data_IF_663564830596
#
_entry.id   IF_663564830596
#
_cell.length_a   1.000
_cell.length_b   1.000
_cell.length_c   1.000
_cell.angle_alpha   90.00
_cell.angle_beta   90.00
_cell.angle_gamma   90.00
#
_symmetry.space_group_name_H-M   'P 1'
#
loop_
_entity.id
_entity.type
_entity.pdbx_description
1 polymer ?
#
# COMPACT_ATOMS: atom_id res chain seq x y z
N UNK A 1 -13.39 11.04 2.81
CA UNK A 1 -12.39 9.88 3.57
C UNK A 1 -13.02 8.46 3.17
N UNK A 2 -14.62 8.62 3.28
CA UNK A 2 -15.23 7.36 3.81
C UNK A 2 -15.45 6.50 2.16
N UNK A 3 -15.04 6.72 0.69
CA UNK A 3 -14.90 6.45 -0.16
C UNK A 3 -13.85 5.66 -0.45
N UNK A 4 -12.54 5.18 0.36
CA UNK A 4 -11.15 4.81 0.36
C UNK A 4 -10.71 3.28 0.17
N UNK A 5 -12.07 2.91 1.21
CA UNK A 5 -12.22 1.15 1.07
C UNK A 5 -13.48 1.03 1.63
N UNK A 6 -14.07 -0.09 0.74
CA UNK A 6 -15.23 -1.29 1.22
C UNK A 6 -14.93 -1.80 2.91
N UNK A 7 -14.17 -0.76 3.70
CA UNK A 7 -14.17 -1.20 4.75
C UNK A 7 -14.89 -2.10 5.42
N UNK A 8 -15.29 -3.12 6.35
CA UNK A 8 -16.34 -4.00 7.27
C UNK A 8 -15.62 -3.43 8.28
N UNK A 9 -16.05 -2.19 9.06
CA UNK A 9 -15.70 -1.15 9.56
C UNK A 9 -16.96 -1.34 10.71
N UNK A 10 -16.53 -2.01 12.21
CA UNK A 10 -17.32 -1.93 12.79
C UNK A 10 -16.88 -0.42 13.62
N UNK A 11 -18.11 0.47 13.68
CA UNK A 11 -17.67 1.71 14.78
C UNK A 11 -18.53 1.51 15.79
N UNK A 12 -17.87 2.05 16.41
CA UNK A 12 -17.98 1.72 18.11
C UNK A 12 -18.71 3.77 18.06
N UNK A 13 -19.37 3.85 19.17
CA UNK A 13 -20.53 4.51 20.07
C UNK A 13 -19.46 5.94 20.07
N UNK A 14 -19.28 7.22 19.58
CA UNK A 14 -19.08 8.64 19.71
C UNK A 14 -19.03 8.93 21.27
N UNK A 15 -19.37 8.60 22.33
CA UNK A 15 -20.19 9.12 23.53
C UNK A 15 -18.27 9.22 24.52
N UNK A 16 -17.54 9.20 23.90
CA UNK A 16 -16.37 9.75 24.42
C UNK A 16 -15.84 10.96 24.25
N UNK A 17 -15.27 11.91 25.04
CA UNK A 17 -14.00 13.02 24.76
C UNK A 17 -13.46 12.99 24.64
N UNK A 18 -12.51 11.50 24.75
CA UNK A 18 -11.06 11.11 24.11
C UNK A 18 -11.09 10.74 22.48
N UNK A 19 -10.00 11.29 22.04
CA UNK A 19 -9.90 10.82 20.44
C UNK A 19 -9.65 9.62 20.28
N UNK A 20 -10.37 9.35 18.99
CA UNK A 20 -10.86 7.97 18.42
C UNK A 20 -9.79 7.47 17.51
N UNK A 21 -9.64 5.84 17.48
CA UNK A 21 -8.45 5.20 17.48
C UNK A 21 -9.25 4.52 16.27
N UNK A 22 -8.59 4.21 15.04
CA UNK A 22 -9.11 2.87 14.41
C UNK A 22 -8.15 1.84 14.31
N UNK A 23 -8.29 0.56 14.23
CA UNK A 23 -7.62 -0.56 14.26
C UNK A 23 -7.68 -1.27 13.38
N UNK A 24 -6.53 -2.49 12.56
CA UNK A 24 -6.91 -3.07 12.22
C UNK A 24 -6.99 -4.19 13.39
N UNK A 25 -8.03 -5.41 12.52
CA UNK A 25 -8.51 -6.39 13.40
C UNK A 25 -7.58 -7.49 13.67
N UNK A 26 -6.56 -7.57 13.51
CA UNK A 26 -5.09 -8.40 13.87
C UNK A 26 -4.36 -8.01 15.35
N UNK A 27 -4.68 -6.24 15.61
CA UNK A 27 -4.00 -5.92 16.60
C UNK A 27 -4.40 -5.54 17.34
N UNK A 28 -6.40 -5.32 17.00
CA UNK A 28 -7.33 -5.32 18.18
C UNK A 28 -7.40 -6.84 18.50
N UNK A 29 -7.37 -8.03 18.33
CA UNK A 29 -7.38 -9.34 18.34
C UNK A 29 -5.86 -9.32 19.37
N UNK A 30 -5.21 -9.12 18.96
CA UNK A 30 -3.65 -9.06 19.83
C UNK A 30 -3.27 -8.58 21.07
N UNK A 31 -4.20 -7.28 21.01
CA UNK A 31 -4.05 -6.39 22.09
C UNK A 31 -5.51 -6.81 22.92
N UNK A 32 -6.06 -7.65 22.43
CA UNK A 32 -7.95 -7.78 23.10
C UNK A 32 -8.35 -6.82 23.27
N UNK A 33 -8.62 -5.90 22.81
CA UNK A 33 -9.13 -4.79 22.42
C UNK A 33 -10.64 -4.73 21.66
N UNK A 34 -12.07 -4.33 22.04
CA UNK A 34 -12.96 -4.18 21.36
C UNK A 34 -13.27 -2.85 21.62
N UNK A 35 -14.66 -2.44 20.57
CA UNK A 35 -15.03 -0.76 20.44
C UNK A 35 -15.52 -0.34 22.06
N UNK A 36 -15.16 0.86 21.64
CA UNK A 36 -14.98 1.83 23.01
C UNK A 36 -13.94 1.07 24.12
N UNK A 37 -13.02 0.47 24.08
CA UNK A 37 -12.00 0.47 24.99
C UNK A 37 -11.11 1.36 25.06
N UNK A 38 -10.51 1.81 26.16
CA UNK A 38 -9.36 2.67 26.32
C UNK A 38 -8.35 1.85 26.09
N UNK A 39 -7.59 2.91 25.03
CA UNK A 39 -5.69 2.62 24.73
C UNK A 39 -4.64 3.53 24.95
N UNK A 40 -3.59 3.51 25.07
CA UNK A 40 -2.61 4.58 25.06
C UNK A 40 -1.59 4.27 23.93
N UNK A 41 -1.53 5.37 23.04
CA UNK A 41 -0.67 5.27 22.35
C UNK A 41 0.48 5.86 22.67
N UNK A 42 2.01 5.62 22.59
CA UNK A 42 2.79 6.38 22.29
C UNK A 42 4.06 6.32 21.39
N UNK A 43 4.19 7.75 21.40
CA UNK A 43 5.65 7.48 19.88
C UNK A 43 7.10 6.94 20.18
N UNK A 44 7.43 6.48 19.15
CA UNK A 44 8.56 5.95 19.20
C UNK A 44 9.97 7.11 20.09
N UNK A 45 10.42 7.06 20.86
CA UNK A 45 11.71 7.75 21.85
C UNK A 45 12.48 8.31 20.66
N UNK A 46 11.91 9.66 20.31
CA UNK A 46 12.71 10.56 19.85
C UNK A 46 14.08 11.07 20.33
N UNK A 47 14.84 10.71 19.65
CA UNK A 47 16.41 11.04 20.33
C UNK A 47 16.56 12.74 20.13
N UNK A 48 15.80 13.38 19.72
CA UNK A 48 16.00 14.82 20.30
C UNK A 48 14.86 15.16 21.57
N UNK A 49 14.40 14.24 22.21
CA UNK A 49 13.63 14.36 23.42
C UNK A 49 15.08 14.16 24.42
N UNK A 50 15.46 15.55 25.35
CA UNK A 50 16.66 15.38 26.25
C UNK A 50 16.30 14.76 27.54
N UNK A 51 15.28 13.83 27.06
CA UNK A 51 14.65 13.38 28.80
C UNK A 51 14.25 11.89 28.29
N UNK A 52 14.09 11.25 27.04
CA UNK A 52 13.82 9.55 26.91
C UNK A 52 12.67 9.63 27.23
N UNK A 53 11.90 10.15 27.33
CA UNK A 53 10.18 9.73 27.76
C UNK A 53 9.38 9.95 26.70
N UNK A 54 8.55 9.00 26.17
CA UNK A 54 8.01 8.46 25.08
C UNK A 54 6.44 9.77 25.01
N UNK A 55 5.95 10.17 24.38
CA UNK A 55 4.93 11.19 24.30
C UNK A 55 3.78 9.79 24.48
N UNK A 56 2.25 10.20 25.09
CA UNK A 56 1.25 9.25 25.39
C UNK A 56 0.41 10.06 25.40
N UNK A 57 -0.32 9.34 24.50
CA UNK A 57 -1.75 9.77 24.47
C UNK A 57 -3.12 8.85 24.55
N UNK A 58 -3.79 9.55 25.35
CA UNK A 58 -4.99 8.32 25.92
C UNK A 58 -5.80 8.29 24.61
N UNK A 59 -6.20 7.36 24.23
CA UNK A 59 -7.28 7.48 23.21
C UNK A 59 -8.28 6.38 23.62
N UNK A 60 -9.34 5.90 22.34
CA UNK A 60 -10.58 4.94 22.79
C UNK A 60 -10.46 4.42 21.25
N UNK A 61 -11.37 2.88 21.47
CA UNK A 61 -11.62 1.96 20.38
C UNK A 61 -12.69 2.53 19.50
N UNK A 62 -12.36 3.53 18.44
CA UNK A 62 -13.86 4.43 17.94
C UNK A 62 -14.02 2.97 17.00
N UNK A 63 -13.33 2.24 15.71
CA UNK A 63 -13.55 1.22 14.93
C UNK A 63 -12.39 0.26 14.92
N UNK A 64 -12.66 -0.75 14.71
CA UNK A 64 -12.17 -1.75 14.11
C UNK A 64 -12.50 -2.31 12.53
N UNK A 65 -11.01 -2.07 11.58
CA UNK A 65 -11.20 -2.39 10.17
C UNK A 65 -10.44 -3.91 9.88
N UNK A 66 -11.25 -4.34 9.12
CA UNK A 66 -10.47 -5.30 8.33
C UNK A 66 -10.29 -5.14 6.37
N UNK A 67 -8.77 -4.84 6.22
CA UNK A 67 -8.39 -4.93 4.69
C UNK A 67 -7.86 -6.10 3.94
N UNK A 68 -8.38 -7.23 4.53
CA UNK A 68 -7.96 -8.91 4.41
C UNK A 68 -6.62 -8.62 3.51
N UNK A 69 -5.29 -8.12 4.29
CA UNK A 69 -4.30 -7.83 3.89
C UNK A 69 -3.65 -8.16 5.43
N UNK A 70 -2.96 -9.13 5.76
CA UNK A 70 -2.26 -9.80 7.08
C UNK A 70 -1.34 -8.57 7.15
N UNK A 71 -0.30 -8.23 6.27
CA UNK A 71 0.49 -7.23 6.81
C UNK A 71 -0.07 -6.06 7.28
N UNK A 72 -0.97 -5.20 6.71
CA UNK A 72 -1.54 -3.62 6.84
C UNK A 72 -2.64 -4.17 7.98
N UNK A 73 -3.15 -5.04 8.61
CA UNK A 73 -4.06 -5.31 9.55
C UNK A 73 -3.50 -5.65 10.85
N UNK A 74 -2.70 -5.98 11.28
CA UNK A 74 -1.37 -5.89 11.73
C UNK A 74 -0.62 -4.45 12.16
N UNK A 75 0.15 -3.82 11.40
CA UNK A 75 0.73 -2.62 11.51
C UNK A 75 -0.19 -1.39 11.08
N UNK A 76 -1.21 -1.09 10.82
CA UNK A 76 -1.88 0.04 10.70
C UNK A 76 -2.80 0.45 11.36
N UNK A 77 -3.12 1.70 12.07
CA UNK A 77 -3.56 2.02 12.64
C UNK A 77 -3.51 3.89 12.35
N UNK A 78 -5.16 3.95 11.90
CA UNK A 78 -5.52 5.21 11.65
C UNK A 78 -6.09 6.03 13.22
N UNK A 79 -5.65 7.29 13.24
CA UNK A 79 -5.44 8.34 14.15
C UNK A 79 -5.82 9.74 13.54
N UNK A 80 -6.80 10.81 14.55
CA UNK A 80 -6.82 11.68 14.08
C UNK A 80 -5.63 12.64 13.67
N UNK A 81 -5.67 13.48 12.90
CA UNK A 81 -4.46 14.56 12.57
C UNK A 81 -3.78 15.08 13.52
N UNK A 82 -4.45 15.77 14.44
CA UNK A 82 -4.00 16.74 15.55
C UNK A 82 -4.14 15.56 16.51
N UNK A 83 -3.86 14.57 16.80
CA UNK A 83 -3.76 13.52 17.74
C UNK A 83 -1.79 13.22 17.44
N UNK A 84 -2.23 13.05 16.00
CA UNK A 84 -0.66 12.66 15.52
C UNK A 84 0.32 13.95 15.58
N UNK A 85 -0.19 14.78 15.39
CA UNK A 85 0.66 16.10 15.47
C UNK A 85 1.25 16.34 16.84
N UNK A 86 0.48 15.11 18.44
CA UNK A 86 0.77 16.02 19.45
C UNK A 86 1.62 15.24 19.55
N UNK A 87 1.61 13.42 19.53
CA UNK A 87 2.76 12.43 19.76
C UNK A 87 3.62 12.99 18.58
N UNK A 88 3.95 12.99 17.58
CA UNK A 88 4.82 13.11 16.74
C UNK A 88 5.15 14.26 16.67
N UNK A 89 6.29 15.07 17.31
CA UNK A 89 6.61 16.63 17.46
C UNK A 89 7.35 16.57 15.88
N UNK A 90 6.75 16.75 14.87
CA UNK A 90 6.87 17.33 13.83
C UNK A 90 6.31 18.69 13.91
N UNK A 91 7.58 19.95 13.56
CA UNK A 91 6.70 21.10 12.91
C UNK A 91 6.45 21.03 11.57
N UNK A 92 6.72 20.43 10.74
CA UNK A 92 6.30 20.84 9.25
C UNK A 92 5.18 20.09 8.57
N UNK A 93 3.97 19.78 9.69
CA UNK A 93 2.84 19.26 9.41
C UNK A 93 3.02 17.63 9.00
N UNK A 94 1.89 17.50 7.81
CA UNK A 94 1.83 15.73 7.27
C UNK A 94 3.01 15.27 6.37
N UNK A 95 3.49 13.89 6.54
CA UNK A 95 4.61 13.58 5.63
C UNK A 95 4.43 13.66 4.10
N UNK A 96 3.03 13.58 4.15
CA UNK A 96 2.66 13.06 2.19
C UNK A 96 1.03 13.66 2.53
N UNK A 97 0.18 13.27 1.20
CA UNK A 97 -0.74 13.38 0.92
C UNK A 97 -1.06 12.54 -0.49
N UNK A 98 -1.82 11.30 -0.11
CA UNK A 98 -2.84 10.40 -0.90
C UNK A 98 -3.69 11.27 -1.62
N UNK A 99 -3.25 11.43 -3.46
CA UNK A 99 -4.52 11.56 -4.18
C UNK A 99 -4.90 10.89 -4.62
N UNK A 100 -6.41 10.00 -4.64
CA UNK A 100 -7.03 9.53 -5.66
C UNK A 100 -7.58 10.16 -6.81
N UNK A 101 -7.11 9.65 -7.77
CA UNK A 101 -7.39 10.11 -9.19
C UNK A 101 -9.04 8.95 -9.94
N UNK A 102 -10.01 10.23 -10.49
CA UNK A 102 -10.55 9.03 -10.79
C UNK A 102 -10.28 8.76 -12.18
N UNK A 103 -11.22 7.10 -12.40
CA UNK A 103 -10.55 5.92 -13.35
C UNK A 103 -10.18 6.59 -14.69
N UNK A 104 -10.39 7.48 -15.32
CA UNK A 104 -10.18 8.03 -16.83
C UNK A 104 -8.72 9.64 -16.56
N UNK A 105 -8.36 9.76 -15.10
CA UNK A 105 -7.10 10.53 -15.45
C UNK A 105 -5.96 9.84 -16.02
N UNK A 106 -5.54 10.64 -16.56
CA UNK A 106 -4.00 11.03 -16.97
C UNK A 106 -2.71 10.81 -15.76
N UNK A 107 -2.64 9.86 -15.03
CA UNK A 107 -1.90 10.15 -14.26
C UNK A 107 -0.47 10.97 -13.94
N UNK A 108 0.22 10.70 -15.59
CA UNK A 108 1.26 11.72 -15.82
C UNK A 108 1.21 13.25 -15.86
N UNK A 109 -0.27 13.58 -16.66
CA UNK A 109 -0.52 15.28 -16.73
C UNK A 109 -0.77 15.75 -15.46
N UNK A 110 -1.66 15.08 -14.83
CA UNK A 110 -1.91 15.15 -13.05
C UNK A 110 -0.49 15.40 -12.11
N UNK A 111 0.37 14.38 -12.17
CA UNK A 111 1.71 14.46 -11.60
C UNK A 111 2.77 15.69 -11.95
N UNK A 112 2.70 16.19 -13.32
CA UNK A 112 3.43 17.49 -13.54
C UNK A 112 2.70 18.70 -13.22
N UNK A 113 1.53 18.58 -13.62
CA UNK A 113 0.41 19.70 -13.01
C UNK A 113 0.32 19.94 -11.14
N UNK A 114 0.59 19.16 -10.86
CA UNK A 114 1.22 19.14 -8.94
C UNK A 114 2.19 19.31 -8.84
N UNK A 115 3.12 18.71 -9.38
CA UNK A 115 4.86 19.02 -9.42
C UNK A 115 5.52 20.45 -9.97
N UNK A 116 4.61 20.94 -10.38
CA UNK A 116 4.92 22.72 -11.47
C UNK A 116 4.14 22.95 -10.14
N UNK A 117 2.95 23.16 -9.62
CA UNK A 117 2.56 24.12 -8.64
C UNK A 117 2.90 24.36 -6.95
N UNK A 118 3.59 22.64 -6.46
CA UNK A 118 3.86 22.80 -5.53
C UNK A 118 5.40 21.81 -5.92
N UNK A 119 6.64 23.23 -6.36
CA UNK A 119 7.92 22.96 -6.22
C UNK A 119 8.70 22.10 -5.06
N UNK A 120 8.12 22.25 -3.85
CA UNK A 120 8.86 21.93 -2.69
C UNK A 120 7.99 20.34 -2.31
N UNK A 121 7.69 19.98 -3.35
CA UNK A 121 6.85 18.26 -2.44
C UNK A 121 7.24 17.56 -4.11
N UNK A 122 7.42 16.59 -3.76
CA UNK A 122 8.10 15.27 -4.29
C UNK A 122 6.69 14.39 -4.22
N UNK A 123 6.40 14.10 -6.13
CA UNK A 123 5.20 13.21 -6.24
C UNK A 123 6.09 12.61 -6.77
N UNK A 124 5.48 11.10 -6.08
CA UNK A 124 5.06 9.89 -6.85
C UNK A 124 3.64 9.22 -6.98
N UNK A 125 4.14 8.39 -8.17
CA UNK A 125 2.13 7.40 -8.84
C UNK A 125 2.97 6.61 -8.01
N UNK A 126 1.76 5.76 -7.87
CA UNK A 126 1.71 4.29 -7.34
C UNK A 126 3.03 3.42 -7.80
N UNK A 127 3.03 3.40 -9.18
CA UNK A 127 3.96 2.84 -10.49
C UNK A 127 5.35 3.43 -9.89
N UNK A 128 5.83 4.25 -9.60
CA UNK A 128 6.52 4.80 -8.93
C UNK A 128 7.57 3.74 -7.58
N UNK A 129 6.62 4.67 -7.12
CA UNK A 129 6.81 3.35 -5.79
C UNK A 129 6.84 2.02 -5.79
N UNK A 130 6.29 1.38 -6.69
CA UNK A 130 6.35 -0.02 -6.96
C UNK A 130 6.81 -0.14 -8.06
N UNK A 131 8.04 0.53 -8.53
CA UNK A 131 8.76 0.15 -9.66
C UNK A 131 9.53 -1.10 -9.97
N UNK A 132 10.33 -2.03 -8.85
CA UNK A 132 10.73 -2.44 -9.06
C UNK A 132 9.79 -4.17 -9.15
N UNK A 133 8.41 -3.89 -8.53
CA UNK A 133 7.41 -4.87 -8.61
C UNK A 133 7.03 -4.82 -10.29
N UNK A 134 6.72 -3.96 -10.95
CA UNK A 134 6.54 -3.18 -12.34
C UNK A 134 7.67 -3.78 -13.09
N UNK A 135 9.10 -3.85 -12.65
CA UNK A 135 9.85 -4.38 -12.97
C UNK A 135 10.45 -5.41 -13.52
N UNK A 136 9.95 -6.47 -12.22
CA UNK A 136 10.32 -8.09 -12.08
C UNK A 136 8.49 -8.41 -12.54
N UNK A 137 7.45 -8.06 -13.01
CA UNK A 137 6.37 -8.02 -13.59
C UNK A 137 6.32 -8.15 -15.36
N UNK A 138 7.33 -7.25 -16.08
CA UNK A 138 7.70 -7.03 -17.13
C UNK A 138 8.54 -7.48 -17.51
N UNK A 139 9.86 -8.35 -16.70
CA UNK A 139 10.98 -9.46 -17.19
C UNK A 139 10.41 -10.73 -17.20
N UNK A 140 9.36 -10.85 -16.19
CA UNK A 140 8.40 -12.59 -16.40
C UNK A 140 7.78 -12.34 -17.96
N UNK A 141 7.12 -11.21 -18.04
CA UNK A 141 6.73 -11.26 -19.69
C UNK A 141 7.42 -11.49 -20.95
N UNK A 142 8.55 -10.85 -20.69
CA UNK A 142 9.68 -11.42 -21.77
C UNK A 142 10.33 -12.39 -21.43
N UNK A 143 10.37 -12.73 -20.63
CA UNK A 143 10.88 -14.34 -20.24
C UNK A 143 10.31 -15.22 -21.14
N UNK A 144 8.72 -15.25 -20.07
CA UNK A 144 7.82 -16.31 -20.71
C UNK A 144 7.70 -15.93 -22.04
N UNK A 145 7.87 -15.25 -23.07
CA UNK A 145 7.22 -15.20 -24.48
C UNK A 145 9.03 -15.40 -24.98
N UNK A 146 10.31 -15.48 -24.63
CA UNK A 146 11.03 -15.72 -24.86
C UNK A 146 11.31 -17.55 -25.29
N UNK A 147 11.27 -17.98 -24.09
CA UNK A 147 10.61 -19.33 -24.10
C UNK A 147 9.24 -19.83 -24.44
N UNK A 148 8.59 -19.38 -24.80
CA UNK A 148 7.23 -19.66 -25.92
C UNK A 148 7.88 -19.63 -27.19
N UNK A 149 8.58 -18.70 -27.72
CA UNK A 149 8.72 -18.28 -28.75
C UNK A 149 10.22 -19.70 -29.12
N UNK A 150 10.68 -19.90 -28.64
CA UNK A 150 11.88 -20.97 -28.56
C UNK A 150 11.27 -22.10 -28.45
N UNK A 151 9.99 -22.51 -28.13
CA UNK A 151 9.46 -23.40 -28.12
C UNK A 151 8.87 -23.87 -29.51
N UNK A 152 7.96 -22.66 -30.38
CA UNK A 152 7.48 -22.65 -31.26
C UNK A 152 8.59 -23.12 -32.51
N UNK A 153 9.66 -22.25 -32.05
CA UNK A 153 10.83 -22.35 -33.49
C UNK A 153 11.31 -23.81 -33.31
N UNK A 154 11.52 -24.36 -32.10
CA UNK A 154 11.52 -25.71 -32.22
C UNK A 154 10.71 -26.90 -32.77
N UNK A 155 9.61 -26.86 -32.71
CA UNK A 155 8.78 -27.32 -33.42
C UNK A 155 8.85 -27.01 -35.00
N UNK A 156 8.59 -25.90 -35.31
CA UNK A 156 8.76 -25.81 -36.76
C UNK A 156 10.06 -26.82 -37.18
N UNK A 157 11.19 -26.43 -36.30
CA UNK A 157 12.11 -27.55 -36.89
C UNK A 157 11.58 -28.70 -37.56
N UNK A 158 11.06 -29.09 -35.68
CA UNK A 158 10.71 -30.87 -36.48
C UNK A 158 9.98 -31.03 -37.13
N UNK A 159 8.76 -30.12 -37.01
CA UNK A 159 8.09 -30.33 -38.69
C UNK A 159 8.21 -30.56 -39.84
N UNK A 160 9.86 -29.61 -40.01
CA UNK A 160 10.10 -29.26 -41.53
C UNK A 160 11.02 -30.23 -41.45
N UNK A 161 11.72 -31.15 -40.94
CA UNK A 161 12.99 -32.31 -40.77
C UNK A 161 11.93 -33.80 -41.23
N UNK A 162 10.95 -33.92 -40.03
CA UNK A 162 9.91 -34.92 -40.27
C UNK A 162 9.63 -34.60 -41.98
N UNK A 163 8.59 -33.28 -42.80
CA UNK A 163 8.40 -33.41 -43.87
C UNK A 163 9.35 -33.80 -44.99
N UNK A 164 11.08 -33.34 -44.58
CA UNK A 164 11.99 -33.51 -45.84
C UNK A 164 12.04 -34.96 -45.91
N UNK A 165 12.53 -35.81 -44.70
CA UNK A 165 12.95 -37.10 -44.48
C UNK A 165 11.61 -38.22 -44.97
N UNK A 166 10.00 -37.47 -44.91
CA UNK A 166 9.13 -38.17 -45.26
C UNK A 166 9.00 -37.88 -46.80
N UNK A 167 9.64 -36.68 -47.44
CA UNK A 167 9.91 -36.85 -48.96
C UNK A 167 10.50 -37.74 -49.81
N UNK A 168 11.58 -37.96 -48.78
CA UNK A 168 12.92 -38.38 -49.25
C UNK A 168 12.46 -39.95 -49.35
N UNK A 169 11.56 -40.23 -48.49
CA UNK A 169 11.32 -42.23 -48.35
C UNK A 169 10.21 -42.22 -49.66
N UNK A 170 9.40 -41.34 -49.94
CA UNK A 170 8.43 -41.75 -50.72
C UNK A 170 8.86 -41.49 -52.23
N UNK A 171 9.78 -40.99 -52.88
CA UNK A 171 10.69 -40.44 -54.10
C UNK A 171 11.55 -41.50 -54.44
#
# INVERSE_FOLDING_TARGET
>A
ISSFYELNMLKGDSSSDLPQVFLGEMTARRLNLNLGDGLRIMSPIDHGSSWGIPRQIQCVVGGIFNIQVLDLDDKIAFIPTNVGQKLFIRKEGPDGVDIRLTENADIDRVKATIQKRFTNAHVDSWGDLHSELFGAMKFERIGSLAVLSLIILVACFNLVTTLVLGSALIG
#
